data_IF_303226166483
#
_entry.id   IF_303226166483
#
_cell.length_a   1.000
_cell.length_b   1.000
_cell.length_c   1.000
_cell.angle_alpha   90.00
_cell.angle_beta   90.00
_cell.angle_gamma   90.00
#
_symmetry.space_group_name_H-M   'P 1'
#
loop_
_entity.id
_entity.type
_entity.pdbx_description
1 polymer ?
#
# COMPACT_ATOMS: atom_id res chain seq x y z
N UNK A 1 -22.33 1.83 5.76
CA UNK A 1 -22.74 1.61 7.78
C UNK A 1 -23.50 2.99 7.91
N UNK A 2 -24.56 2.50 9.25
CA UNK A 2 -24.73 3.74 10.35
C UNK A 2 -23.93 4.07 10.98
N UNK A 3 -23.15 3.20 11.76
CA UNK A 3 -21.53 3.59 12.58
C UNK A 3 -20.43 3.59 12.06
N UNK A 4 -20.08 4.63 11.90
CA UNK A 4 -18.44 4.59 11.60
C UNK A 4 -17.53 4.46 12.00
N UNK A 5 -17.80 3.90 13.71
CA UNK A 5 -16.61 3.46 13.81
C UNK A 5 -16.41 1.97 13.34
N UNK A 6 -17.57 1.35 13.02
CA UNK A 6 -17.26 -0.43 12.49
C UNK A 6 -16.59 -0.43 11.63
N UNK A 7 -16.40 0.88 10.69
CA UNK A 7 -16.00 1.04 9.33
C UNK A 7 -14.12 1.25 9.53
N UNK A 8 -14.40 1.77 10.48
CA UNK A 8 -13.01 2.52 11.17
C UNK A 8 -12.14 0.77 11.78
N UNK A 9 -12.87 0.08 12.47
CA UNK A 9 -12.09 -1.14 12.70
C UNK A 9 -12.30 -1.94 11.98
N UNK A 10 -12.62 -2.30 11.19
CA UNK A 10 -12.45 -2.99 9.80
C UNK A 10 -12.15 -2.41 9.01
N UNK A 11 -11.58 -1.57 8.70
CA UNK A 11 -10.42 -0.78 8.03
C UNK A 11 -8.76 -0.83 8.59
N UNK A 12 -8.95 -1.10 9.66
CA UNK A 12 -7.74 -1.27 10.66
C UNK A 12 -6.62 -2.76 10.55
N UNK A 13 -7.88 -3.79 9.77
CA UNK A 13 -7.59 -4.83 9.26
C UNK A 13 -6.74 -5.25 8.12
N UNK A 14 -6.86 -4.22 7.34
CA UNK A 14 -6.37 -4.25 5.68
C UNK A 14 -5.04 -3.88 5.95
N UNK A 15 -4.03 -2.82 6.81
CA UNK A 15 -2.95 -3.06 6.99
C UNK A 15 -2.45 -3.57 7.72
N UNK A 16 -3.27 -4.49 8.56
CA UNK A 16 -2.35 -5.55 8.88
C UNK A 16 -2.61 -7.22 8.78
N UNK A 17 -2.97 -6.95 7.75
CA UNK A 17 -3.25 -8.38 6.90
C UNK A 17 -2.45 -7.74 5.74
N UNK A 18 -2.12 -6.63 5.06
CA UNK A 18 -1.00 -6.37 4.28
C UNK A 18 0.29 -6.74 4.53
N UNK A 19 0.38 -5.49 5.38
CA UNK A 19 2.15 -5.17 6.26
C UNK A 19 2.72 -6.16 7.03
N UNK A 20 1.71 -6.84 8.07
CA UNK A 20 2.34 -7.37 9.38
C UNK A 20 2.20 -9.80 8.69
N UNK A 21 1.49 -9.73 8.19
CA UNK A 21 0.96 -10.96 7.37
C UNK A 21 1.64 -11.12 5.94
N UNK A 22 1.40 -10.33 5.03
CA UNK A 22 1.43 -10.63 3.39
C UNK A 22 3.42 -10.33 2.91
N UNK A 23 3.38 -9.02 3.79
CA UNK A 23 4.48 -8.45 3.38
C UNK A 23 5.68 -9.10 4.21
N UNK A 24 5.35 -9.74 5.20
CA UNK A 24 6.25 -10.22 6.52
C UNK A 24 6.43 -11.75 5.89
N UNK A 25 5.92 -12.42 5.40
CA UNK A 25 5.52 -13.70 4.43
C UNK A 25 6.46 -13.57 3.28
N UNK A 26 6.45 -12.78 2.68
CA UNK A 26 7.25 -12.18 1.50
C UNK A 26 8.34 -12.57 1.64
N UNK A 27 8.76 -11.41 2.65
CA UNK A 27 9.82 -11.01 3.20
C UNK A 27 10.79 -11.92 3.65
N UNK A 28 10.18 -12.81 4.58
CA UNK A 28 10.65 -14.21 5.12
C UNK A 28 11.55 -15.59 3.61
N UNK A 29 10.16 -15.63 2.56
CA UNK A 29 11.09 -16.50 1.77
C UNK A 29 11.58 -15.51 1.41
N UNK A 30 12.15 -14.08 0.62
CA UNK A 30 13.64 -13.49 0.07
C UNK A 30 14.14 -14.12 0.66
N UNK A 31 14.31 -14.09 2.17
CA UNK A 31 15.86 -14.04 3.19
C UNK A 31 16.31 -15.54 3.12
N UNK A 32 15.20 -16.57 3.28
CA UNK A 32 15.07 -17.90 3.49
C UNK A 32 15.75 -18.61 2.18
N UNK A 33 15.73 -17.93 0.80
CA UNK A 33 15.77 -18.60 0.04
C UNK A 33 17.32 -17.88 -0.73
N UNK A 34 17.87 -16.96 -0.10
CA UNK A 34 19.50 -16.42 -0.29
C UNK A 34 19.32 -16.06 -1.54
N UNK A 35 18.15 -15.10 -2.19
CA UNK A 35 18.41 -14.37 -2.88
C UNK A 35 19.49 -12.83 -2.52
N UNK A 36 19.01 -12.33 -1.12
CA UNK A 36 19.88 -11.45 -0.58
C UNK A 36 21.23 -12.63 -0.91
N UNK A 37 22.33 -11.59 -1.12
CA UNK A 37 23.90 -12.39 -1.18
C UNK A 37 24.27 -11.87 -0.06
N UNK A 38 25.46 -12.72 0.56
CA UNK A 38 25.81 -12.70 2.06
C UNK A 38 27.62 -12.68 1.70
N UNK A 39 28.02 -12.45 2.33
CA UNK A 39 29.84 -12.59 2.37
C UNK A 39 29.88 -13.59 3.21
N UNK A 40 30.25 -15.19 2.67
CA UNK A 40 30.98 -16.41 3.04
C UNK A 40 31.55 -15.86 4.27
N UNK A 41 32.17 -14.99 4.88
CA UNK A 41 33.58 -14.83 5.44
C UNK A 41 32.66 -14.13 7.08
N UNK A 42 31.68 -13.29 6.59
CA UNK A 42 31.71 -12.47 7.38
C UNK A 42 30.15 -12.58 7.87
N UNK A 43 29.14 -13.38 7.17
CA UNK A 43 28.05 -13.54 7.45
C UNK A 43 27.23 -12.08 6.95
N UNK A 44 27.64 -11.37 6.73
CA UNK A 44 26.92 -9.90 6.71
C UNK A 44 26.52 -9.99 5.40
N UNK A 45 25.36 -8.97 4.79
CA UNK A 45 24.57 -8.97 3.18
C UNK A 45 26.00 -8.17 2.80
N UNK A 46 26.18 -8.75 1.12
CA UNK A 46 26.79 -7.86 0.74
C UNK A 46 26.31 -6.69 0.29
N UNK A 47 26.76 -5.16 0.53
CA UNK A 47 26.11 -4.23 0.19
C UNK A 47 26.87 -3.16 -1.18
N UNK A 48 26.33 -2.70 -2.52
CA UNK A 48 27.04 -1.63 -2.96
C UNK A 48 26.14 -0.49 -3.03
N UNK A 49 26.52 0.57 -2.99
CA UNK A 49 25.57 2.02 -3.17
C UNK A 49 25.05 2.28 -2.12
N UNK A 50 25.31 0.99 -1.16
CA UNK A 50 23.95 1.09 -0.33
C UNK A 50 22.71 0.49 -0.36
N UNK A 51 22.69 -0.73 -1.33
CA UNK A 51 21.79 -1.25 -1.52
C UNK A 51 22.27 -2.84 -1.38
N UNK A 52 21.71 -4.18 -1.25
CA UNK A 52 21.87 -5.31 -0.89
C UNK A 52 21.75 -5.93 -1.99
N UNK A 53 23.32 -6.59 -2.63
CA UNK A 53 23.45 -7.17 -3.70
C UNK A 53 22.49 -8.45 -3.60
N UNK A 54 21.76 -8.51 -4.88
CA UNK A 54 20.42 -9.72 -5.30
C UNK A 54 21.59 -10.54 -6.65
N UNK A 55 21.10 -12.15 -6.10
CA UNK A 55 21.56 -13.07 -7.43
C UNK A 55 20.54 -12.84 -8.59
N UNK A 56 21.51 -12.62 -9.66
CA UNK A 56 21.07 -12.19 -10.67
C UNK A 56 21.08 -10.16 -10.79
N UNK A 57 21.34 -9.36 -10.27
CA UNK A 57 20.58 -7.71 -9.92
C UNK A 57 19.18 -7.81 -10.03
N UNK A 58 18.38 -8.81 -9.10
CA UNK A 58 16.60 -8.69 -9.31
C UNK A 58 16.23 -7.39 -8.27
N UNK A 59 15.10 -6.93 -8.69
CA UNK A 59 14.72 -5.83 -7.85
C UNK A 59 13.35 -5.99 -8.09
N UNK A 60 12.29 -5.00 -7.16
CA UNK A 60 11.27 -5.14 -7.03
C UNK A 60 10.63 -6.63 -6.86
N UNK A 61 8.89 -6.59 -8.14
CA UNK A 61 8.95 -7.44 -8.37
C UNK A 61 9.70 -8.85 -8.35
N UNK A 62 10.42 -8.60 -9.43
CA UNK A 62 11.62 -10.10 -10.09
C UNK A 62 12.42 -10.48 -8.97
N UNK A 63 12.92 -9.49 -8.05
CA UNK A 63 13.46 -10.48 -7.05
C UNK A 63 12.30 -11.16 -5.88
N UNK A 64 11.29 -11.01 -6.09
CA UNK A 64 9.83 -12.25 -5.24
C UNK A 64 9.72 -13.09 -6.23
N UNK A 65 9.93 -12.80 -7.27
CA UNK A 65 9.90 -13.91 -8.33
C UNK A 65 10.57 -14.30 -8.47
N UNK A 66 12.14 -14.50 -8.34
CA UNK A 66 13.38 -15.36 -8.40
C UNK A 66 13.32 -16.04 -6.98
N UNK A 67 13.02 -15.68 -5.70
CA UNK A 67 13.23 -16.06 -4.51
C UNK A 67 12.04 -17.13 -4.80
N UNK A 68 10.81 -17.02 -5.40
CA UNK A 68 9.61 -17.94 -5.10
C UNK A 68 9.70 -18.92 -6.14
N UNK A 69 10.32 -18.58 -7.29
CA UNK A 69 10.90 -19.79 -8.14
C UNK A 69 12.02 -20.70 -7.74
N UNK A 70 12.43 -20.50 -7.04
CA UNK A 70 13.77 -21.21 -6.06
C UNK A 70 12.84 -22.50 -5.62
N UNK A 71 11.96 -22.25 -5.03
CA UNK A 71 10.59 -23.23 -4.31
C UNK A 71 9.63 -23.67 -5.71
N UNK A 72 9.29 -22.99 -6.13
CA UNK A 72 8.20 -23.52 -7.24
C UNK A 72 8.59 -22.43 -8.72
N UNK A 73 9.01 -23.44 -9.31
CA UNK A 73 8.86 -23.25 -10.85
C UNK A 73 7.88 -22.30 -11.65
N UNK A 74 6.42 -22.56 -11.18
CA UNK A 74 5.85 -22.36 -11.96
C UNK A 74 5.17 -20.44 -11.43
N UNK A 75 5.65 -20.70 -10.30
CA UNK A 75 4.99 -19.67 -9.07
C UNK A 75 5.02 -17.93 -10.12
N UNK A 76 6.09 -17.55 -10.76
CA UNK A 76 6.23 -16.52 -11.61
C UNK A 76 5.23 -16.11 -12.62
N UNK A 77 4.57 -16.84 -13.68
CA UNK A 77 3.55 -16.79 -13.80
C UNK A 77 2.66 -15.98 -13.07
N UNK A 78 2.18 -17.24 -11.88
CA UNK A 78 0.99 -16.75 -11.03
C UNK A 78 1.31 -15.07 -10.75
N UNK A 79 2.29 -15.06 -10.10
CA UNK A 79 2.98 -13.82 -9.57
C UNK A 79 2.81 -12.90 -10.52
N UNK A 80 2.91 -12.76 -12.19
CA UNK A 80 2.94 -11.60 -13.12
C UNK A 80 1.38 -11.51 -13.61
N UNK A 81 0.41 -12.43 -13.19
CA UNK A 81 -0.96 -12.27 -13.62
C UNK A 81 -2.10 -11.28 -12.17
N UNK A 82 -0.90 -12.02 -11.08
CA UNK A 82 -2.10 -11.39 -9.60
C UNK A 82 -0.79 -10.01 -9.65
N UNK A 83 0.24 -9.56 -10.12
CA UNK A 83 0.65 -8.09 -10.25
C UNK A 83 0.04 -6.93 -11.02
N UNK A 84 -0.24 -7.69 -12.02
CA UNK A 84 -1.11 -6.90 -13.21
C UNK A 84 -2.66 -6.88 -12.85
N UNK A 85 -3.18 -7.25 -11.88
CA UNK A 85 -4.90 -7.37 -10.88
C UNK A 85 -4.08 -6.55 -10.32
N UNK A 86 -3.27 -6.67 -9.53
CA UNK A 86 -3.07 -5.50 -8.07
C UNK A 86 -2.55 -3.69 -8.81
N UNK A 87 -2.04 -3.75 -9.32
CA UNK A 87 -1.57 -2.52 -10.09
C UNK A 87 -2.53 -1.67 -10.59
N UNK A 88 -3.54 -2.61 -11.63
CA UNK A 88 -4.94 -2.10 -11.84
C UNK A 88 -5.78 -1.55 -11.18
N UNK A 89 -5.69 -2.26 -10.29
CA UNK A 89 -7.04 -2.19 -8.92
C UNK A 89 -6.26 -1.02 -7.96
N UNK A 90 -5.02 -0.51 -7.82
CA UNK A 90 -4.41 0.42 -7.27
C UNK A 90 -4.58 1.70 -8.14
N UNK A 91 -4.14 1.60 -9.49
CA UNK A 91 -4.55 2.50 -10.26
C UNK A 91 -6.06 3.15 -10.37
N UNK A 92 -7.24 2.27 -10.42
CA UNK A 92 -8.39 2.30 -9.97
C UNK A 92 -8.87 3.44 -8.79
N UNK A 93 -8.33 2.67 -7.48
CA UNK A 93 -8.14 3.62 -6.62
C UNK A 93 -8.02 5.07 -6.39
N UNK A 94 -6.49 5.21 -6.81
CA UNK A 94 -5.82 6.11 -6.99
C UNK A 94 -6.10 7.50 -7.50
N UNK A 95 -6.60 6.63 -9.03
CA UNK A 95 -7.12 7.88 -10.32
C UNK A 95 -8.77 8.35 -9.61
N UNK A 96 -9.31 7.40 -8.63
CA UNK A 96 -10.67 8.20 -8.10
C UNK A 96 -10.37 8.99 -6.55
N UNK A 97 -9.51 8.38 -6.11
CA UNK A 97 -8.97 9.75 -4.98
C UNK A 97 -8.42 10.77 -5.19
N UNK A 98 -7.53 10.79 -6.56
CA UNK A 98 -7.15 11.79 -7.05
C UNK A 98 -8.45 13.07 -7.61
N UNK A 99 -9.15 12.42 -8.33
CA UNK A 99 -9.99 12.69 -9.24
C UNK A 99 -10.86 13.93 -8.24
N UNK A 100 -11.18 13.14 -7.02
CA UNK A 100 -11.87 13.54 -5.50
C UNK A 100 -11.38 14.82 -5.12
N UNK A 101 -10.37 14.59 -5.31
CA UNK A 101 -9.02 15.87 -4.53
C UNK A 101 -9.28 17.02 -5.92
N UNK A 102 -9.21 16.75 -6.89
CA UNK A 102 -9.05 17.53 -7.77
C UNK A 102 -10.68 18.28 -7.94
N UNK A 103 -11.63 17.34 -7.88
CA UNK A 103 -12.73 18.48 -7.68
C UNK A 103 -12.89 19.12 -6.76
N UNK A 104 -12.42 18.84 -5.14
CA UNK A 104 -12.50 19.48 -4.24
C UNK A 104 -11.66 20.67 -4.61
N UNK A 105 -10.83 21.12 -4.96
CA UNK A 105 -9.89 21.88 -5.31
C UNK A 105 -10.56 22.83 -6.68
N UNK A 106 -10.35 22.52 -7.69
CA UNK A 106 -11.17 23.11 -8.76
C UNK A 106 -12.26 23.74 -9.58
N UNK A 107 -13.80 22.90 -8.44
CA UNK A 107 -14.77 22.45 -8.46
C UNK A 107 -15.56 21.51 -9.27
N UNK A 108 -16.97 21.24 -9.58
CA UNK A 108 -16.92 19.69 -9.53
C UNK A 108 -17.99 20.28 -10.94
N UNK A 109 -17.25 19.38 -11.88
CA UNK A 109 -17.69 19.67 -13.43
C UNK A 109 -17.15 18.55 -14.60
N UNK A 110 -18.24 18.42 -15.52
CA UNK A 110 -17.31 17.26 -16.52
C UNK A 110 -16.34 17.50 -17.33
N UNK A 111 -15.69 18.98 -17.58
CA UNK A 111 -14.47 18.96 -17.80
C UNK A 111 -13.51 19.24 -16.96
N UNK A 112 -13.92 19.28 -16.10
CA UNK A 112 -12.64 19.39 -14.94
C UNK A 112 -12.19 18.13 -14.64
N UNK A 113 -13.15 17.23 -14.64
CA UNK A 113 -13.13 15.68 -14.43
C UNK A 113 -12.40 15.04 -15.43
N UNK A 114 -12.72 15.44 -16.95
CA UNK A 114 -12.21 14.64 -18.38
C UNK A 114 -10.83 15.58 -18.48
N UNK A 115 -10.26 16.34 -17.60
CA UNK A 115 -9.15 16.91 -17.79
C UNK A 115 -8.34 16.10 -16.71
N UNK A 116 -8.92 15.75 -15.79
CA UNK A 116 -8.13 14.98 -14.49
C UNK A 116 -7.72 13.39 -15.15
N UNK A 117 -8.90 13.10 -15.61
CA UNK A 117 -8.90 11.87 -16.34
C UNK A 117 -7.69 11.67 -17.06
N UNK A 118 -7.83 12.80 -18.62
CA UNK A 118 -6.43 13.00 -19.75
C UNK A 118 -5.11 12.54 -18.83
N UNK A 119 -5.02 14.13 -18.06
CA UNK A 119 -4.06 13.50 -17.35
C UNK A 119 -3.05 12.84 -16.76
N UNK A 120 -4.22 11.80 -15.77
CA UNK A 120 -3.88 11.15 -15.22
C UNK A 120 -3.71 9.93 -16.12
N UNK A 121 -4.09 9.72 -17.71
CA UNK A 121 -3.53 8.75 -18.38
C UNK A 121 -2.51 8.65 -18.77
N UNK A 122 -1.86 9.92 -19.21
CA UNK A 122 -0.57 10.41 -19.84
C UNK A 122 -0.03 10.39 -18.80
N UNK A 123 -0.03 10.41 -17.22
CA UNK A 123 1.20 9.99 -16.65
C UNK A 123 1.03 8.66 -16.33
N UNK A 124 0.24 7.48 -16.56
CA UNK A 124 0.53 6.00 -16.56
C UNK A 124 1.32 5.90 -17.60
N UNK A 125 1.43 6.79 -18.88
CA UNK A 125 2.18 5.93 -19.82
C UNK A 125 3.63 6.52 -19.92
N UNK A 126 3.58 8.08 -18.85
CA UNK A 126 5.14 8.36 -18.68
C UNK A 126 5.55 7.25 -17.84
N UNK A 127 4.83 7.26 -16.65
CA UNK A 127 5.39 6.32 -15.35
C UNK A 127 5.90 5.01 -16.04
N UNK A 128 5.20 4.53 -16.68
CA UNK A 128 5.70 3.08 -17.67
C UNK A 128 7.01 2.96 -18.13
N UNK A 129 7.47 4.51 -18.50
CA UNK A 129 8.42 4.29 -18.96
C UNK A 129 9.92 4.44 -18.02
N UNK A 130 9.36 5.27 -17.13
CA UNK A 130 9.95 6.32 -16.03
C UNK A 130 11.24 5.21 -15.84
N UNK A 131 12.43 5.94 -14.86
CA UNK A 131 13.10 4.83 -14.06
C UNK A 131 12.27 4.54 -12.64
N UNK A 132 12.53 3.85 -12.33
CA UNK A 132 11.43 2.94 -10.88
C UNK A 132 12.05 3.84 -9.40
N UNK A 133 13.28 3.93 -9.12
CA UNK A 133 13.71 4.93 -8.43
C UNK A 133 13.81 6.08 -7.81
N UNK A 134 13.46 7.37 -8.78
CA UNK A 134 13.24 8.39 -8.66
C UNK A 134 11.38 8.67 -8.77
N UNK A 135 11.20 8.00 -9.38
CA UNK A 135 9.64 8.05 -9.18
C UNK A 135 9.28 7.29 -7.46
N UNK A 136 9.94 6.41 -6.71
CA UNK A 136 9.56 5.70 -5.56
C UNK A 136 9.76 6.89 -4.64
N UNK A 137 11.42 8.10 -4.43
CA UNK A 137 11.45 8.87 -3.99
C UNK A 137 10.59 10.10 -3.91
N UNK A 138 9.72 10.13 -5.13
CA UNK A 138 9.26 11.31 -5.10
C UNK A 138 7.81 10.80 -4.61
N UNK A 139 7.63 10.22 -4.64
CA UNK A 139 5.88 9.26 -4.23
C UNK A 139 6.37 9.65 -2.74
N UNK A 140 7.29 8.91 -2.09
CA UNK A 140 7.52 8.80 -0.94
C UNK A 140 6.88 10.30 -0.09
N UNK A 141 7.94 11.16 -0.57
CA UNK A 141 8.25 12.84 -0.19
C UNK A 141 6.84 13.48 -0.33
N UNK A 142 5.85 12.92 -1.68
CA UNK A 142 4.23 13.56 -1.66
C UNK A 142 3.54 13.19 -0.76
N UNK A 143 3.46 11.78 -0.40
CA UNK A 143 3.12 10.77 1.28
C UNK A 143 2.83 11.30 2.03
N UNK A 144 4.54 11.63 2.04
CA UNK A 144 4.85 12.04 3.77
C UNK A 144 4.34 13.43 3.67
N UNK A 145 4.20 14.27 2.80
CA UNK A 145 3.99 15.83 3.04
C UNK A 145 1.66 15.90 2.88
N UNK A 146 1.21 14.98 2.49
CA UNK A 146 -0.23 14.60 2.87
C UNK A 146 -0.42 13.68 4.10
N UNK A 147 0.48 12.95 4.42
CA UNK A 147 0.49 12.45 6.10
C UNK A 147 1.05 13.53 7.24
N UNK A 148 1.44 14.32 7.24
CA UNK A 148 1.94 14.92 7.83
C UNK A 148 0.75 16.07 8.29
N UNK A 149 -0.08 16.37 7.40
CA UNK A 149 -1.31 17.15 7.21
C UNK A 149 -2.80 17.05 7.63
N UNK A 150 -2.30 15.43 7.19
CA UNK A 150 -3.94 14.50 7.90
C UNK A 150 -3.67 14.18 8.93
N UNK A 151 -2.28 13.74 9.31
CA UNK A 151 -1.93 13.12 11.13
C UNK A 151 -2.00 14.36 11.86
N UNK A 152 -2.08 15.70 11.52
CA UNK A 152 -1.95 16.78 12.53
C UNK A 152 -3.19 16.97 12.49
N UNK A 153 -4.61 16.77 11.44
CA UNK A 153 -5.99 17.04 11.57
C UNK A 153 -6.43 15.94 12.42
N UNK A 154 -5.95 14.70 12.22
CA UNK A 154 -6.62 13.53 12.97
C UNK A 154 -5.81 13.99 15.01
N UNK A 155 -4.90 14.71 14.95
CA UNK A 155 -4.48 14.90 16.11
C UNK A 155 -5.52 15.88 16.88
N UNK A 156 -6.05 17.02 16.21
CA UNK A 156 -6.72 17.62 16.93
C UNK A 156 -8.55 17.11 17.02
N UNK A 157 -8.74 16.53 16.34
CA UNK A 157 -9.96 15.50 16.22
C UNK A 157 -9.69 14.36 16.98
N UNK A 158 -8.82 13.52 17.46
CA UNK A 158 -8.63 12.97 18.53
C UNK A 158 -9.41 12.56 19.41
N UNK A 159 -9.82 13.54 20.12
CA UNK A 159 -11.11 13.67 21.62
C UNK A 159 -12.07 13.57 20.81
N UNK A 160 -12.89 13.79 19.70
CA UNK A 160 -13.83 13.23 19.03
C UNK A 160 -14.09 12.05 18.96
N UNK A 161 -12.83 11.47 18.27
CA UNK A 161 -12.96 9.92 18.02
C UNK A 161 -12.98 8.99 19.23
N UNK A 162 -12.32 9.44 20.24
CA UNK A 162 -11.85 9.25 21.42
C UNK A 162 -13.23 8.92 21.96
N UNK A 163 -13.89 10.09 22.14
CA UNK A 163 -15.97 9.73 22.75
C UNK A 163 -16.47 9.18 21.49
N UNK A 164 -16.58 9.07 20.92
CA UNK A 164 -17.63 8.73 19.78
C UNK A 164 -17.42 6.87 19.85
N UNK A 165 -15.99 6.33 19.97
CA UNK A 165 -15.31 4.92 20.04
C UNK A 165 -15.84 4.51 21.93
N UNK A 166 -16.12 5.59 22.95
CA UNK A 166 -16.06 5.06 24.47
C UNK A 166 -18.02 4.53 24.28
N UNK A 167 -18.41 5.82 23.81
CA UNK A 167 -20.01 5.42 23.54
C UNK A 167 -20.34 4.22 22.85
N UNK A 168 -19.61 4.14 21.55
CA UNK A 168 -20.08 2.69 21.01
C UNK A 168 -19.33 1.77 21.81
N UNK A 169 -18.21 1.60 22.22
CA UNK A 169 -18.11 0.36 23.73
C UNK A 169 -19.04 0.15 24.42
N UNK A 170 -19.91 1.18 25.02
CA UNK A 170 -20.56 0.94 26.00
C UNK A 170 -21.84 0.66 25.31
N UNK A 171 -22.09 0.88 24.53
CA UNK A 171 -23.53 0.47 23.72
C UNK A 171 -23.61 -1.01 23.42
N UNK A 172 -22.12 -1.61 23.15
CA UNK A 172 -21.96 -2.85 22.83
C UNK A 172 -21.74 -3.51 24.27
N UNK A 173 -21.34 -3.53 25.13
CA UNK A 173 -21.57 -3.44 26.71
C UNK A 173 -22.73 -3.75 27.09
N UNK A 174 -23.62 -2.54 26.90
CA UNK A 174 -25.46 -2.50 27.26
C UNK A 174 -26.07 -3.58 26.28
N UNK A 175 -25.74 -4.12 25.61
CA UNK A 175 -26.28 -5.07 24.25
C UNK A 175 -27.18 -4.39 23.70
N UNK A 176 -27.47 -3.05 23.45
CA UNK A 176 -28.31 -2.09 22.67
C UNK A 176 -27.92 -1.99 21.08
N UNK A 177 -26.71 -2.67 21.06
CA UNK A 177 -26.39 -3.42 19.76
C UNK A 177 -26.07 -5.02 19.73
N UNK A 178 -27.21 -5.52 19.12
CA UNK A 178 -27.13 -7.21 19.40
C UNK A 178 -25.52 -7.22 18.56
N UNK A 179 -24.99 -8.56 19.40
CA UNK A 179 -23.67 -9.35 18.99
C UNK A 179 -24.41 -9.98 17.46
N UNK A 180 -24.72 -9.84 16.27
CA UNK A 180 -24.93 -11.18 15.25
C UNK A 180 -23.41 -12.36 16.18
N UNK A 181 -24.08 -13.43 16.76
CA UNK A 181 -23.41 -14.57 16.56
C UNK A 181 -23.70 -15.33 15.34
N UNK A 182 -22.73 -15.27 14.33
CA UNK A 182 -22.81 -16.64 13.59
C UNK A 182 -22.58 -18.06 13.83
#
# INVERSE_FOLDING_TARGET
TSEPITEGLVSLLEPFIDTVVICTMTALVIVITGQLMLDPATGQYLTEGGKIQTIGDTSGVGLTSAAFASAFSWFPYLLAFAVILFAFSTMISWSYYGLKAWTYLFGEGKTAELVFKLMFCLFVVIGAAANLGPVIDFSDAAIFAMAVVNITGLYFLMPIVKRELDSFMERIRSGEIRKFKD
#
